data_IF_356185144903
#
_entry.id   IF_356185144903
#
_cell.length_a   1.000
_cell.length_b   1.000
_cell.length_c   1.000
_cell.angle_alpha   90.00
_cell.angle_beta   90.00
_cell.angle_gamma   90.00
#
_symmetry.space_group_name_H-M   'P 1'
#
loop_
_entity.id
_entity.type
_entity.pdbx_description
1 polymer ?
#
# COMPACT_ATOMS: atom_id res chain seq x y z
N UNK A 1 5.20 18.65 28.44
CA UNK A 1 5.59 17.85 27.17
C UNK A 1 5.35 16.63 27.18
N UNK A 2 3.46 16.29 26.68
CA UNK A 2 3.60 14.87 26.56
C UNK A 2 4.01 14.60 25.02
N UNK A 3 4.86 13.65 25.29
CA UNK A 3 5.33 12.85 24.03
C UNK A 3 4.31 12.39 23.45
N UNK A 4 4.44 12.94 22.03
CA UNK A 4 3.11 12.44 20.98
C UNK A 4 4.19 10.82 20.29
N UNK A 5 3.39 9.59 21.30
CA UNK A 5 3.55 8.41 21.10
C UNK A 5 4.08 7.51 19.86
N UNK A 6 4.31 8.47 18.77
CA UNK A 6 4.40 8.08 17.21
C UNK A 6 3.77 6.99 16.97
N UNK A 7 2.43 7.35 17.40
CA UNK A 7 1.29 6.48 16.80
C UNK A 7 0.88 7.87 15.48
N UNK A 8 0.61 6.40 14.11
CA UNK A 8 0.89 7.39 13.06
C UNK A 8 -0.88 7.90 12.65
N UNK A 9 -0.75 9.23 12.13
CA UNK A 9 -2.34 10.09 12.12
C UNK A 9 -3.19 9.25 11.35
N UNK A 10 -4.45 9.23 11.86
CA UNK A 10 -5.53 9.12 11.19
C UNK A 10 -5.53 9.41 9.54
N UNK A 11 -5.35 10.96 9.44
CA UNK A 11 -5.02 11.18 7.58
C UNK A 11 -3.59 10.68 7.32
N UNK A 12 -2.86 10.46 7.60
CA UNK A 12 -1.97 9.52 7.44
C UNK A 12 -1.78 7.98 6.88
N UNK A 13 -2.59 7.61 8.03
CA UNK A 13 -3.48 6.24 7.88
C UNK A 13 -4.22 6.09 6.61
N UNK A 14 -5.35 7.03 6.95
CA UNK A 14 -5.86 6.77 5.73
C UNK A 14 -5.18 7.67 4.14
N UNK A 15 -4.92 8.52 4.18
CA UNK A 15 -3.39 8.73 2.66
C UNK A 15 -3.13 7.17 2.47
N UNK A 16 -1.97 6.67 3.04
CA UNK A 16 -1.66 5.13 2.90
C UNK A 16 -2.87 4.48 2.17
N UNK A 17 -3.58 3.80 2.68
CA UNK A 17 -4.78 3.05 2.80
C UNK A 17 -5.63 3.58 1.21
N UNK A 18 -5.83 5.09 0.89
CA UNK A 18 -6.29 5.08 0.12
C UNK A 18 -5.53 5.21 -1.23
N UNK A 19 -4.12 5.45 -1.24
CA UNK A 19 -3.10 4.60 -2.57
C UNK A 19 -2.82 3.18 -2.57
N UNK A 20 -2.94 2.40 -1.25
CA UNK A 20 -2.65 1.19 -1.64
C UNK A 20 -4.05 0.42 -2.23
N UNK A 21 -5.44 1.27 -2.07
CA UNK A 21 -6.69 0.92 -2.91
C UNK A 21 -6.29 1.39 -4.65
N UNK A 22 -6.19 2.79 -4.51
CA UNK A 22 -5.47 2.78 -5.71
C UNK A 22 -4.72 2.37 -6.91
N UNK A 23 -3.78 1.29 -5.77
CA UNK A 23 -2.64 0.85 -6.83
C UNK A 23 -3.52 -0.80 -6.73
N UNK A 24 -4.23 -1.46 -6.21
CA UNK A 24 -4.88 -2.57 -6.09
C UNK A 24 -5.88 -2.38 -7.44
N UNK A 25 -6.66 -1.49 -7.72
CA UNK A 25 -7.53 -1.16 -9.06
C UNK A 25 -6.82 -1.22 -10.20
N UNK A 26 -5.36 -0.24 -10.22
CA UNK A 26 -4.29 -0.75 -11.26
C UNK A 26 -3.68 -1.80 -11.60
N UNK A 27 -3.35 -2.56 -10.24
CA UNK A 27 -2.73 -3.85 -10.54
C UNK A 27 -3.76 -5.16 -11.11
N UNK A 28 -5.06 -4.80 -10.64
CA UNK A 28 -5.90 -5.56 -11.16
C UNK A 28 -5.95 -6.00 -12.36
N UNK A 29 -5.84 -4.62 -13.69
CA UNK A 29 -5.91 -4.49 -14.88
C UNK A 29 -4.55 -5.05 -15.43
N UNK A 30 -3.34 -4.66 -14.90
CA UNK A 30 -2.49 -5.10 -15.69
C UNK A 30 -2.09 -6.37 -15.29
N UNK A 31 -2.29 -6.90 -14.44
CA UNK A 31 -2.38 -8.63 -14.15
C UNK A 31 -3.08 -9.05 -14.85
N UNK A 32 -4.77 -9.00 -15.65
CA UNK A 32 -5.17 -9.29 -16.38
C UNK A 32 -4.25 -9.73 -17.65
N UNK A 33 -3.59 -8.85 -18.30
CA UNK A 33 -2.69 -8.65 -19.53
C UNK A 33 -1.85 -9.16 -19.31
N UNK A 34 -1.17 -9.17 -18.03
CA UNK A 34 0.10 -10.22 -17.67
C UNK A 34 0.22 -10.19 -16.21
N UNK A 35 0.03 -11.45 -16.27
CA UNK A 35 -0.46 -12.28 -14.77
C UNK A 35 1.34 -12.01 -14.34
N UNK A 36 1.03 -11.70 -12.80
CA UNK A 36 1.91 -11.33 -11.87
C UNK A 36 2.56 -10.12 -12.00
N UNK A 37 1.91 -9.33 -12.14
CA UNK A 37 2.04 -7.83 -12.67
C UNK A 37 2.14 -7.35 -11.20
N UNK A 38 3.37 -6.23 -10.73
CA UNK A 38 2.88 -5.74 -9.41
C UNK A 38 2.76 -4.18 -9.79
N UNK A 39 2.50 -3.64 -8.09
CA UNK A 39 2.69 -1.85 -8.20
C UNK A 39 3.10 -1.79 -6.88
N UNK A 40 4.51 -0.92 -7.12
CA UNK A 40 5.38 -0.28 -6.11
C UNK A 40 5.58 0.94 -6.26
N UNK A 41 5.56 1.22 -4.49
CA UNK A 41 5.34 2.51 -3.86
C UNK A 41 5.84 2.60 -2.49
N UNK A 42 6.40 3.72 -2.15
CA UNK A 42 7.21 3.94 -0.77
C UNK A 42 7.31 4.80 -0.31
N UNK A 43 7.27 5.12 1.12
CA UNK A 43 7.00 6.45 1.62
C UNK A 43 8.01 5.77 2.86
N UNK A 44 7.92 7.92 3.39
CA UNK A 44 8.59 7.38 4.79
C UNK A 44 8.31 7.99 5.98
N UNK A 45 8.14 7.38 6.84
CA UNK A 45 7.40 7.85 8.05
C UNK A 45 8.17 7.68 9.33
N UNK A 46 8.39 7.94 10.22
CA UNK A 46 9.33 8.93 11.64
C UNK A 46 10.64 8.39 11.51
N UNK A 47 11.03 8.85 9.75
CA UNK A 47 12.75 8.63 9.63
C UNK A 47 12.85 7.33 9.06
N UNK A 48 11.57 6.16 9.05
CA UNK A 48 11.98 5.60 8.55
C UNK A 48 11.35 4.65 6.91
N UNK A 49 11.84 4.37 5.87
CA UNK A 49 11.83 4.15 4.83
C UNK A 49 10.69 2.79 4.58
N UNK A 50 9.40 2.95 3.88
CA UNK A 50 8.79 1.66 4.22
C UNK A 50 8.35 1.68 2.32
N UNK A 51 8.36 0.55 2.03
CA UNK A 51 8.19 0.11 0.64
C UNK A 51 7.03 -1.03 0.63
N UNK A 52 5.83 -0.58 -0.29
CA UNK A 52 4.24 -1.35 -0.63
C UNK A 52 4.84 -2.26 -2.10
N UNK A 53 4.19 -3.36 -2.12
CA UNK A 53 4.10 -4.10 -3.32
C UNK A 53 2.95 -4.76 -2.94
N UNK A 54 1.93 -4.46 -4.25
CA UNK A 54 0.78 -4.74 -4.40
C UNK A 54 0.68 -6.31 -5.67
N UNK A 55 0.18 -6.59 -5.27
CA UNK A 55 0.43 -8.08 -6.46
C UNK A 55 -1.13 -8.42 -6.35
N UNK A 56 -1.52 -9.20 -7.37
CA UNK A 56 -3.05 -9.84 -7.29
C UNK A 56 -2.53 -11.23 -6.74
N UNK A 57 -3.12 -12.25 -5.48
CA UNK A 57 -2.56 -13.35 -5.35
C UNK A 57 -3.22 -14.42 -6.06
N UNK A 58 -2.36 -15.16 -7.06
CA UNK A 58 -2.85 -16.85 -7.33
C UNK A 58 -2.88 -17.36 -6.35
N UNK A 59 -4.19 -17.20 -6.08
CA UNK A 59 -4.56 -18.21 -5.01
C UNK A 59 -5.96 -17.96 -4.85
N UNK A 60 -7.14 -19.69 -4.52
CA UNK A 60 -8.80 -18.80 -4.82
C UNK A 60 -8.94 -18.51 -3.32
N UNK A 61 -9.62 -17.17 -3.15
CA UNK A 61 -10.59 -16.94 -2.21
C UNK A 61 -12.13 -17.08 -2.16
N UNK A 62 -12.45 -18.45 -2.18
CA UNK A 62 -13.63 -18.69 -1.66
C UNK A 62 -14.29 -19.27 -2.64
#
# INVERSE_FOLDING_TARGET
MTEDDGILSFDDACAIGMKVAEMADRVKVGHKVLPGTQAKWGFTMDGVRFEVVVTVANGDDG
#
